data_IF_525326630677
#
_entry.id   IF_525326630677
#
_cell.length_a   1.000
_cell.length_b   1.000
_cell.length_c   1.000
_cell.angle_alpha   90.00
_cell.angle_beta   90.00
_cell.angle_gamma   90.00
#
_symmetry.space_group_name_H-M   'P 1'
#
loop_
_entity.id
_entity.type
_entity.pdbx_description
1 polymer ?
#
# COMPACT_ATOMS: atom_id res chain seq x y z
N UNK A 1 -13.25 -22.54 -7.49
CA UNK A 1 -11.56 -22.78 -7.29
C UNK A 1 -12.00 -22.09 -5.93
N UNK A 2 -10.95 -23.06 -4.73
CA UNK A 2 -11.33 -22.42 -3.35
C UNK A 2 -9.59 -21.73 -3.07
N UNK A 3 -9.34 -21.06 -2.03
CA UNK A 3 -8.04 -21.35 -1.74
C UNK A 3 -7.37 -21.86 -1.22
N UNK A 4 -7.79 -23.30 -1.19
CA UNK A 4 -7.10 -24.57 -0.79
C UNK A 4 -6.25 -25.10 -2.30
N UNK A 5 -7.60 -25.11 -3.18
CA UNK A 5 -7.09 -25.20 -4.66
C UNK A 5 -5.97 -24.36 -5.35
N UNK A 6 -5.61 -23.20 -4.94
CA UNK A 6 -4.67 -22.11 -5.15
C UNK A 6 -3.62 -22.42 -4.61
N UNK A 7 -3.63 -22.44 -3.14
CA UNK A 7 -2.13 -22.93 -2.23
C UNK A 7 -1.69 -24.14 -3.13
N UNK A 8 -2.20 -24.95 -3.45
CA UNK A 8 -1.74 -26.32 -4.43
C UNK A 8 -1.00 -25.63 -5.48
N UNK A 9 -1.55 -25.35 -5.82
CA UNK A 9 -1.50 -24.57 -7.56
C UNK A 9 0.18 -24.02 -7.22
N UNK A 10 -0.07 -23.32 -6.20
CA UNK A 10 1.05 -22.56 -5.92
C UNK A 10 2.43 -23.48 -5.85
N UNK A 11 2.48 -24.08 -5.10
CA UNK A 11 3.21 -24.85 -4.58
C UNK A 11 3.85 -25.87 -5.60
N UNK A 12 3.22 -25.68 -6.86
CA UNK A 12 3.45 -26.14 -7.86
C UNK A 12 4.31 -25.71 -9.14
N UNK A 13 4.43 -24.68 -8.79
CA UNK A 13 4.93 -23.38 -9.25
C UNK A 13 6.49 -23.55 -9.74
N UNK A 14 7.40 -23.40 -10.83
CA UNK A 14 8.88 -23.19 -10.70
C UNK A 14 8.78 -21.54 -10.08
N UNK A 15 10.19 -21.47 -9.39
CA UNK A 15 10.62 -20.16 -9.13
C UNK A 15 10.49 -19.16 -10.24
N UNK A 16 10.52 -19.28 -11.19
CA UNK A 16 10.67 -18.21 -12.50
C UNK A 16 9.04 -17.81 -12.20
N UNK A 17 7.63 -18.52 -12.24
CA UNK A 17 5.99 -18.75 -12.38
C UNK A 17 5.95 -17.77 -11.06
N UNK A 18 6.59 -18.41 -9.59
CA UNK A 18 6.36 -18.05 -8.39
C UNK A 18 6.51 -16.17 -8.42
N UNK A 19 7.84 -15.82 -9.18
CA UNK A 19 8.19 -14.64 -9.36
C UNK A 19 7.47 -13.98 -10.02
N UNK A 20 6.49 -14.50 -11.04
CA UNK A 20 5.37 -13.33 -11.72
C UNK A 20 4.37 -13.57 -11.16
N UNK A 21 4.20 -14.80 -10.43
CA UNK A 21 2.72 -14.63 -9.38
C UNK A 21 3.01 -13.95 -8.59
N UNK A 22 4.25 -13.40 -7.79
CA UNK A 22 4.26 -12.69 -6.72
C UNK A 22 3.62 -11.14 -7.25
N UNK A 23 4.69 -10.88 -8.31
CA UNK A 23 4.56 -9.29 -9.04
C UNK A 23 3.50 -9.39 -9.41
N UNK A 24 2.16 -9.98 -10.10
CA UNK A 24 0.92 -10.06 -10.06
C UNK A 24 0.22 -9.64 -8.73
N UNK A 25 -0.17 -10.24 -7.67
CA UNK A 25 -0.35 -10.10 -6.47
C UNK A 25 0.22 -8.70 -5.97
N UNK A 26 1.51 -8.34 -5.95
CA UNK A 26 1.96 -7.47 -5.76
C UNK A 26 1.42 -5.96 -6.22
N UNK A 27 0.90 -6.06 -7.88
CA UNK A 27 0.44 -4.57 -8.52
C UNK A 27 -0.79 -5.00 -8.14
N UNK A 28 -1.41 -5.70 -7.66
CA UNK A 28 -3.11 -5.06 -6.90
C UNK A 28 -3.24 -4.84 -5.86
N UNK A 29 -1.81 -5.45 -4.76
CA UNK A 29 -1.98 -4.93 -3.14
C UNK A 29 -1.28 -3.68 -3.38
N UNK A 30 -0.41 -3.07 -4.36
CA UNK A 30 -0.05 -1.49 -4.54
C UNK A 30 -1.35 -0.78 -4.85
N UNK A 31 -2.01 -1.30 -5.79
CA UNK A 31 -3.16 -0.40 -6.24
C UNK A 31 -4.11 -0.28 -5.47
N UNK A 32 -4.56 -1.35 -4.64
CA UNK A 32 -5.55 -0.94 -3.52
C UNK A 32 -4.90 -0.02 -1.97
N UNK A 33 -3.86 -0.05 -1.86
CA UNK A 33 -2.72 0.72 -0.91
C UNK A 33 -2.93 2.13 -1.28
N UNK A 34 -3.20 2.74 -2.73
CA UNK A 34 -2.50 3.56 -3.43
C UNK A 34 -4.12 3.97 -3.21
N UNK A 35 -5.24 3.56 -3.53
CA UNK A 35 -6.92 3.80 -3.38
C UNK A 35 -7.41 4.30 -2.22
N UNK A 36 -7.02 3.60 -1.10
CA UNK A 36 -6.42 3.53 0.60
C UNK A 36 -6.03 4.82 1.10
N UNK A 37 -5.11 5.26 0.46
CA UNK A 37 -4.12 6.32 0.44
C UNK A 37 -4.84 7.70 -0.02
N UNK A 38 -5.34 7.71 -1.22
CA UNK A 38 -6.47 8.71 -1.99
C UNK A 38 -7.23 8.75 -0.79
N UNK A 39 -7.97 7.87 -0.78
CA UNK A 39 -9.38 7.82 0.08
C UNK A 39 -8.91 8.42 1.87
N UNK A 40 -7.90 8.37 2.68
CA UNK A 40 -7.65 8.62 3.54
C UNK A 40 -6.81 9.90 3.69
N UNK A 41 -6.72 10.23 2.42
CA UNK A 41 -5.89 11.90 2.56
C UNK A 41 -7.53 12.67 1.80
N UNK A 42 -8.37 12.32 1.53
CA UNK A 42 -9.75 12.38 1.25
C UNK A 42 -9.96 14.49 1.58
N UNK A 43 -11.21 15.05 1.36
CA UNK A 43 -11.42 16.19 2.01
C UNK A 43 -12.15 15.43 3.28
N UNK A 44 -12.90 14.44 3.64
CA UNK A 44 -13.52 13.57 5.06
C UNK A 44 -12.57 12.86 5.21
N UNK A 45 -11.27 12.66 4.92
CA UNK A 45 -10.89 11.30 5.01
C UNK A 45 -9.82 11.53 6.40
N UNK A 46 -9.88 9.96 6.45
CA UNK A 46 -9.54 9.75 8.38
C UNK A 46 -8.61 11.09 8.65
N UNK A 47 -7.12 10.82 7.61
CA UNK A 47 -5.66 11.47 7.76
C UNK A 47 -5.90 12.94 7.17
N UNK A 48 -7.21 13.47 6.87
CA UNK A 48 -6.84 14.47 6.44
C UNK A 48 -6.29 15.79 7.79
N UNK A 49 -7.22 15.55 8.87
CA UNK A 49 -6.69 16.81 9.99
C UNK A 49 -4.77 16.33 10.50
N UNK A 50 -3.90 14.95 9.84
CA UNK A 50 -2.83 14.78 10.19
C UNK A 50 -2.51 15.52 9.04
N UNK A 51 -2.66 15.78 7.91
CA UNK A 51 -1.87 16.47 6.51
C UNK A 51 -1.98 17.72 6.96
N UNK A 52 -3.06 18.49 8.18
CA UNK A 52 -2.96 19.63 8.35
C UNK A 52 -1.92 20.27 9.01
N UNK A 53 -2.15 19.04 10.12
CA UNK A 53 -0.85 19.15 11.43
C UNK A 53 0.45 19.41 10.77
N UNK A 54 0.71 18.25 9.34
CA UNK A 54 2.35 18.38 9.37
C UNK A 54 2.41 19.74 8.20
N UNK A 55 1.38 20.18 7.63
CA UNK A 55 1.57 21.51 7.05
C UNK A 55 1.56 22.68 7.57
N UNK A 56 1.46 22.80 8.73
CA UNK A 56 1.15 23.62 10.05
C UNK A 56 3.22 23.75 10.83
N UNK A 57 2.99 22.33 10.96
CA UNK A 57 4.60 22.09 11.25
C UNK A 57 5.81 22.65 10.43
N UNK A 58 5.73 22.60 9.21
CA UNK A 58 6.43 22.61 8.11
C UNK A 58 6.34 24.18 8.02
N UNK A 59 5.07 25.07 8.27
CA UNK A 59 5.35 26.84 8.25
C UNK A 59 6.24 26.71 9.47
N UNK A 60 5.77 26.52 10.72
CA UNK A 60 6.61 26.76 11.52
C UNK A 60 8.09 26.17 11.90
N UNK A 61 8.83 25.49 11.18
CA UNK A 61 9.91 25.17 10.87
C UNK A 61 10.11 24.34 12.07
N UNK A 62 8.52 23.05 12.42
CA UNK A 62 9.17 22.32 13.25
C UNK A 62 9.25 20.50 12.85
N UNK A 63 9.33 20.61 11.59
CA UNK A 63 9.99 19.13 11.12
C UNK A 63 11.75 18.79 11.44
N UNK A 64 12.14 18.13 11.71
CA UNK A 64 13.13 17.29 11.84
C UNK A 64 13.78 16.58 10.32
N UNK A 65 15.34 16.61 10.49
CA UNK A 65 16.13 16.52 9.35
C UNK A 65 15.54 14.85 9.62
N UNK A 66 15.53 13.92 8.22
CA UNK A 66 15.76 12.69 8.23
C UNK A 66 16.87 12.19 8.72
N UNK A 67 17.15 11.13 9.55
CA UNK A 67 18.49 10.49 10.04
C UNK A 67 19.39 9.84 8.88
#
# INVERSE_FOLDING_TARGET
MSLAEIKTAVDQLSPKELVELAAFIRARESAAWDREIDEDFARDGRLRPVLHEVRDDARAGRLEELP
#
